data_IF_945011392604
#
_entry.id   IF_945011392604
#
_cell.length_a   1.000
_cell.length_b   1.000
_cell.length_c   1.000
_cell.angle_alpha   90.00
_cell.angle_beta   90.00
_cell.angle_gamma   90.00
#
_symmetry.space_group_name_H-M   'P 1'
#
loop_
_entity.id
_entity.type
_entity.pdbx_description
1 polymer ?
#
# COMPACT_ATOMS: atom_id res chain seq x y z
N UNK A 1 8.95 16.34 -4.77
CA UNK A 1 8.00 16.61 -3.86
C UNK A 1 8.26 18.48 -3.64
N UNK A 2 8.64 18.91 -4.20
CA UNK A 2 7.63 20.75 -4.39
C UNK A 2 6.56 20.65 -4.85
N UNK A 3 6.42 19.52 -5.68
CA UNK A 3 4.93 19.94 -7.01
C UNK A 3 3.92 19.67 -5.84
N UNK A 4 3.95 18.35 -5.07
CA UNK A 4 2.74 18.10 -4.39
C UNK A 4 2.02 19.30 -3.11
N UNK A 5 3.14 20.22 -2.55
CA UNK A 5 2.89 20.83 -1.92
C UNK A 5 2.29 22.39 -2.50
N UNK A 6 2.40 22.53 -3.57
CA UNK A 6 1.80 23.56 -4.43
C UNK A 6 0.44 23.26 -4.35
N UNK A 7 0.01 22.12 -5.29
CA UNK A 7 -1.49 22.21 -5.32
C UNK A 7 -2.59 21.39 -3.82
N UNK A 8 -1.23 20.86 -2.74
CA UNK A 8 -2.14 21.65 -1.66
C UNK A 8 -2.29 22.69 -0.53
N UNK A 9 -1.45 23.95 -1.24
CA UNK A 9 -1.17 25.31 -1.13
C UNK A 9 -2.19 25.92 -1.65
N UNK A 10 -2.94 25.48 -2.99
CA UNK A 10 -3.50 26.19 -3.77
C UNK A 10 -5.19 25.96 -3.39
N UNK A 11 -5.68 24.59 -2.72
CA UNK A 11 -6.74 24.71 -2.59
C UNK A 11 -6.92 24.80 -1.22
N UNK A 12 -5.91 25.13 -0.45
CA UNK A 12 -5.81 26.30 0.86
C UNK A 12 -6.34 27.35 0.48
N UNK A 13 -5.75 27.94 -0.07
CA UNK A 13 -5.54 29.52 -0.50
C UNK A 13 -7.55 29.76 -1.40
N UNK A 14 -7.67 28.73 -2.42
CA UNK A 14 -9.02 29.06 -2.36
C UNK A 14 -10.23 28.39 -1.73
N UNK A 15 -9.76 27.74 -0.58
CA UNK A 15 -10.97 27.19 0.10
C UNK A 15 -11.40 28.36 1.26
N UNK A 16 -9.80 28.46 1.64
CA UNK A 16 -10.15 30.03 2.47
C UNK A 16 -10.69 31.24 2.09
N UNK A 17 -10.15 31.72 0.97
CA UNK A 17 -11.08 32.46 -0.16
C UNK A 17 -12.46 32.26 -0.90
N UNK A 18 -13.13 31.11 -0.86
CA UNK A 18 -14.66 31.20 -1.06
C UNK A 18 -15.45 31.58 0.33
N UNK A 19 -14.65 30.57 1.60
CA UNK A 19 -14.96 30.92 2.83
C UNK A 19 -14.97 32.20 3.52
N UNK A 20 -14.47 32.94 2.86
CA UNK A 20 -14.51 34.87 3.26
C UNK A 20 -15.65 35.19 2.36
N UNK A 21 -15.60 35.16 0.40
CA UNK A 21 -16.73 35.31 0.29
C UNK A 21 -17.94 34.74 0.39
N UNK A 22 -18.39 33.73 0.85
CA UNK A 22 -19.53 33.22 1.73
C UNK A 22 -19.57 33.95 2.60
N UNK A 23 -18.94 34.16 4.23
CA UNK A 23 -19.17 35.00 4.73
C UNK A 23 -19.79 36.43 4.71
N UNK A 24 -19.07 37.23 3.58
CA UNK A 24 -19.62 38.42 3.21
C UNK A 24 -20.91 38.65 2.02
N UNK A 25 -20.50 37.60 1.49
CA UNK A 25 -22.22 37.47 1.10
C UNK A 25 -23.44 37.35 1.86
N UNK A 26 -22.79 36.43 2.86
CA UNK A 26 -24.03 36.24 3.59
C UNK A 26 -24.29 37.05 4.67
N UNK A 27 -23.14 38.32 5.02
CA UNK A 27 -23.51 39.18 5.74
C UNK A 27 -24.34 40.16 5.03
N UNK A 28 -24.14 41.08 3.89
CA UNK A 28 -24.49 41.42 3.16
C UNK A 28 -26.17 41.22 2.39
N UNK A 29 -26.45 40.09 2.31
CA UNK A 29 -27.40 39.19 2.26
C UNK A 29 -28.65 39.18 3.68
N UNK A 30 -28.02 39.32 4.51
CA UNK A 30 -28.56 39.51 5.72
C UNK A 30 -29.05 41.00 6.21
N UNK A 31 -28.16 41.92 5.83
CA UNK A 31 -28.43 43.07 6.06
C UNK A 31 -29.72 43.74 5.57
N UNK A 32 -29.24 43.34 3.66
CA UNK A 32 -29.99 43.94 2.96
C UNK A 32 -31.82 42.83 2.83
N UNK A 33 -31.56 41.86 3.85
CA UNK A 33 -33.31 41.61 3.93
C UNK A 33 -33.25 40.49 2.47
N UNK A 34 -32.72 40.44 1.72
CA UNK A 34 -32.85 39.46 0.77
C UNK A 34 -32.43 38.22 0.58
N UNK A 35 -33.10 37.05 1.32
CA UNK A 35 -33.37 35.77 1.32
C UNK A 35 -32.33 35.25 0.05
N UNK A 36 -32.60 35.35 -0.89
CA UNK A 36 -31.44 34.64 -1.77
C UNK A 36 -30.05 34.90 -2.33
N UNK A 37 -29.44 35.90 -1.24
CA UNK A 37 -28.35 36.38 -1.01
C UNK A 37 -27.57 35.68 -0.07
N UNK A 38 -28.81 35.21 0.76
CA UNK A 38 -28.21 34.47 2.42
C UNK A 38 -27.88 33.02 1.67
N UNK A 39 -28.84 32.15 1.46
CA UNK A 39 -29.09 30.86 0.38
C UNK A 39 -28.10 30.74 -0.11
N UNK A 40 -27.60 31.87 -1.18
CA UNK A 40 -26.43 31.49 -2.32
C UNK A 40 -25.03 31.75 -1.18
N UNK A 41 -25.07 32.35 -0.30
CA UNK A 41 -23.64 32.29 0.82
C UNK A 41 -23.53 31.40 1.65
N UNK A 42 -24.93 30.52 2.01
CA UNK A 42 -24.80 29.28 2.69
C UNK A 42 -24.66 28.02 1.74
N UNK A 43 -25.12 28.24 0.42
CA UNK A 43 -24.55 26.96 -0.51
C UNK A 43 -22.72 27.30 -0.97
N UNK A 44 -22.40 28.70 -1.04
CA UNK A 44 -21.40 28.89 -0.86
C UNK A 44 -19.81 28.27 -0.05
N UNK A 45 -20.67 28.27 1.16
CA UNK A 45 -20.28 27.89 2.71
C UNK A 45 -20.24 26.54 2.54
N UNK A 46 -21.21 25.89 1.96
CA UNK A 46 -20.96 24.03 2.01
C UNK A 46 -19.99 23.45 0.92
N UNK A 47 -20.06 24.28 -0.27
CA UNK A 47 -18.67 23.77 -0.92
C UNK A 47 -17.74 24.21 -0.97
N UNK A 48 -17.32 25.12 -0.15
CA UNK A 48 -15.96 25.69 0.29
C UNK A 48 -16.36 24.34 1.60
N UNK A 49 -16.58 24.53 2.51
CA UNK A 49 -16.56 23.05 3.52
C UNK A 49 -16.59 21.56 2.54
N UNK A 50 -16.70 21.38 1.64
CA UNK A 50 -16.64 19.94 0.98
C UNK A 50 -14.78 19.68 0.27
N UNK A 51 -14.78 20.93 -0.03
CA UNK A 51 -13.37 21.13 -0.81
C UNK A 51 -12.18 20.95 0.05
N UNK A 52 -12.60 21.37 1.52
CA UNK A 52 -11.74 21.48 2.87
C UNK A 52 -11.81 20.25 3.27
N UNK A 53 -12.92 19.69 3.55
CA UNK A 53 -13.36 18.24 4.20
C UNK A 53 -12.00 17.20 3.91
N UNK A 54 -11.55 17.22 2.77
CA UNK A 54 -11.01 15.40 1.80
C UNK A 54 -9.36 16.05 2.73
N UNK A 55 -9.47 17.48 3.07
CA UNK A 55 -7.72 17.69 3.34
C UNK A 55 -7.82 17.65 4.66
N UNK A 56 -9.03 17.94 5.83
CA UNK A 56 -9.14 17.62 7.42
C UNK A 56 -8.84 16.97 7.96
N UNK A 57 -10.25 15.68 6.68
CA UNK A 57 -9.94 14.39 7.27
C UNK A 57 -8.17 13.16 7.22
N UNK A 58 -7.95 14.01 5.81
CA UNK A 58 -6.57 13.68 5.65
C UNK A 58 -5.35 13.88 6.69
N UNK A 59 -5.31 14.94 7.35
CA UNK A 59 -4.49 15.88 8.61
C UNK A 59 -4.76 15.09 9.68
N UNK A 60 -6.09 14.48 9.83
CA UNK A 60 -6.56 14.51 11.19
C UNK A 60 -6.08 12.80 11.17
N UNK A 61 -6.65 12.02 10.46
CA UNK A 61 -6.22 10.28 10.06
C UNK A 61 -4.79 9.95 10.16
N UNK A 62 -3.64 10.80 9.41
CA UNK A 62 -2.71 10.37 9.53
C UNK A 62 -1.69 10.54 10.68
N UNK A 63 -1.83 11.42 11.50
CA UNK A 63 -1.08 11.44 12.69
C UNK A 63 -1.72 10.72 14.47
N UNK A 64 -3.44 10.29 14.06
CA UNK A 64 -4.08 9.52 14.87
C UNK A 64 -3.59 7.94 14.23
N UNK A 65 -3.18 7.12 13.00
CA UNK A 65 -3.04 6.36 12.57
C UNK A 65 -1.74 5.91 13.25
N UNK A 66 -0.56 6.57 12.72
CA UNK A 66 0.79 6.67 13.81
C UNK A 66 1.18 6.86 15.05
N UNK A 67 0.14 7.61 15.72
CA UNK A 67 -0.09 7.57 17.39
C UNK A 67 -0.78 5.38 17.82
N UNK A 68 -2.02 5.33 16.82
CA UNK A 68 -2.32 4.33 16.96
C UNK A 68 -1.04 3.05 16.51
N UNK A 69 -0.30 2.97 15.55
CA UNK A 69 0.44 2.44 15.19
C UNK A 69 1.84 2.17 16.57
N UNK A 70 2.23 3.57 16.58
CA UNK A 70 3.48 3.78 17.89
C UNK A 70 2.54 3.10 19.44
N UNK A 71 1.27 3.02 19.62
CA UNK A 71 1.09 2.57 20.76
C UNK A 71 0.74 1.28 20.73
N UNK A 72 0.26 0.33 19.33
CA UNK A 72 -0.52 -0.72 19.56
C UNK A 72 0.58 -1.54 18.87
N UNK A 73 1.60 -1.26 17.87
CA UNK A 73 2.08 -2.26 17.40
C UNK A 73 4.04 -1.10 17.03
N UNK A 74 4.29 -1.15 17.92
CA UNK A 74 6.11 -0.63 18.01
C UNK A 74 7.21 -1.28 17.33
N UNK A 75 7.20 -0.38 15.69
CA UNK A 75 7.82 -1.41 15.01
C UNK A 75 6.94 -1.42 13.20
N UNK A 76 5.53 -1.04 13.53
CA UNK A 76 5.14 -0.32 11.72
C UNK A 76 4.94 -1.73 11.02
N UNK A 77 3.75 -1.81 10.20
CA UNK A 77 3.22 -1.63 8.98
C UNK A 77 2.30 -2.88 9.19
N UNK A 78 0.94 -2.41 9.32
CA UNK A 78 -0.42 -2.62 8.44
C UNK A 78 -0.31 -3.37 7.28
N UNK A 79 0.97 -3.66 6.78
CA UNK A 79 1.03 -4.02 5.14
C UNK A 79 1.92 -4.82 4.67
N UNK A 80 2.73 -5.25 5.75
CA UNK A 80 3.45 -7.05 5.21
C UNK A 80 2.36 -8.20 5.19
N UNK A 81 1.98 -8.37 4.32
CA UNK A 81 0.40 -9.52 4.22
C UNK A 81 1.35 -10.72 5.54
N UNK A 82 0.80 -11.28 5.86
CA UNK A 82 1.11 -11.86 7.04
C UNK A 82 1.51 -13.64 6.59
N UNK A 83 3.34 -13.77 6.99
CA UNK A 83 3.66 -14.67 6.10
C UNK A 83 3.03 -16.19 6.30
N UNK A 84 2.00 -16.41 5.29
CA UNK A 84 1.00 -17.77 5.09
C UNK A 84 1.73 -19.12 3.89
N UNK A 85 2.04 -19.56 4.46
CA UNK A 85 2.94 -20.85 3.98
C UNK A 85 1.90 -21.43 3.45
N UNK A 86 0.80 -21.91 4.29
CA UNK A 86 -0.44 -22.75 4.44
C UNK A 86 -1.17 -22.68 3.01
N UNK A 87 -1.48 -21.19 2.28
CA UNK A 87 -2.22 -21.11 1.12
C UNK A 87 -1.38 -22.15 0.19
N UNK A 88 -0.19 -21.55 -0.11
CA UNK A 88 0.99 -21.88 -0.99
C UNK A 88 1.21 -23.73 -0.94
N UNK A 89 0.83 -24.39 0.30
CA UNK A 89 1.46 -25.46 0.25
C UNK A 89 -0.47 -25.92 -0.04
N UNK A 90 -1.22 -25.53 0.16
CA UNK A 90 -2.70 -25.79 -0.38
C UNK A 90 -2.76 -26.20 -1.67
N UNK A 91 -2.28 -24.73 -1.99
CA UNK A 91 -2.23 -24.74 -3.79
C UNK A 91 -1.38 -25.97 -4.45
N UNK A 92 -0.45 -26.42 -3.74
CA UNK A 92 0.71 -27.48 -4.30
C UNK A 92 -0.17 -28.89 -3.83
N UNK A 93 -0.56 -28.69 -3.05
CA UNK A 93 -1.44 -30.86 -2.57
C UNK A 93 -3.05 -30.46 -3.83
N UNK A 94 -3.30 -29.24 -4.13
CA UNK A 94 -4.55 -28.89 -5.19
C UNK A 94 -3.84 -29.54 -6.50
N UNK A 95 -2.41 -29.73 -7.01
CA UNK A 95 -1.74 -29.43 -7.88
C UNK A 95 -1.89 -28.08 -9.19
N UNK A 96 -2.16 -27.34 -8.44
CA UNK A 96 -2.36 -25.54 -9.01
C UNK A 96 -0.83 -25.23 -8.93
N UNK A 97 0.10 -25.52 -9.48
CA UNK A 97 1.11 -25.16 -9.33
C UNK A 97 1.87 -23.60 -9.53
N UNK A 98 1.19 -23.16 -10.56
CA UNK A 98 1.01 -21.57 -11.31
C UNK A 98 0.82 -20.78 -9.80
N UNK A 99 -0.75 -21.22 -9.57
CA UNK A 99 -1.09 -20.18 -8.40
C UNK A 99 0.02 -20.14 -7.61
N UNK A 100 0.53 -21.63 -6.69
CA UNK A 100 1.35 -22.08 -5.61
C UNK A 100 2.52 -20.84 -5.89
N UNK A 101 3.36 -21.52 -7.20
CA UNK A 101 4.56 -20.10 -7.53
C UNK A 101 4.01 -18.55 -7.49
N UNK A 102 3.20 -18.61 -7.39
CA UNK A 102 2.66 -16.89 -7.73
C UNK A 102 2.62 -16.57 -5.86
N UNK A 103 1.84 -17.08 -5.47
CA UNK A 103 1.90 -16.86 -4.08
C UNK A 103 3.35 -17.00 -3.28
N UNK A 104 4.22 -18.30 -3.30
CA UNK A 104 5.57 -18.07 -3.42
C UNK A 104 6.43 -16.20 -3.68
N UNK A 105 6.29 -16.24 -4.81
CA UNK A 105 6.70 -14.82 -5.25
C UNK A 105 5.98 -13.86 -4.37
N UNK A 106 5.06 -13.97 -4.44
CA UNK A 106 4.60 -12.80 -3.19
C UNK A 106 4.90 -12.88 -2.03
N UNK A 107 5.17 -13.90 -0.92
CA UNK A 107 5.78 -14.03 0.06
C UNK A 107 7.44 -13.58 0.35
N UNK A 108 8.36 -14.03 -1.15
CA UNK A 108 9.29 -13.37 -1.45
C UNK A 108 9.64 -12.01 -1.89
N UNK A 109 8.66 -11.39 -2.03
CA UNK A 109 8.84 -9.97 -1.85
C UNK A 109 8.25 -9.06 -0.70
N UNK A 110 7.41 -9.79 0.10
CA UNK A 110 7.06 -9.16 1.52
C UNK A 110 8.07 -9.68 2.82
N UNK A 111 8.67 -10.97 2.60
CA UNK A 111 9.03 -11.85 3.45
C UNK A 111 11.07 -12.47 2.37
N UNK A 112 11.40 -11.45 2.40
CA UNK A 112 12.60 -11.68 1.69
C UNK A 112 14.18 -12.53 2.01
N UNK A 113 13.78 -13.10 3.20
CA UNK A 113 14.39 -13.87 3.89
C UNK A 113 13.69 -15.17 4.23
N UNK A 114 12.31 -15.75 3.72
CA UNK A 114 12.26 -16.72 4.06
C UNK A 114 12.34 -17.71 3.44
N UNK A 115 13.22 -18.51 3.82
CA UNK A 115 13.95 -19.83 3.56
C UNK A 115 12.95 -21.68 2.71
N UNK A 116 11.73 -21.49 3.62
CA UNK A 116 10.92 -22.55 2.83
C UNK A 116 9.97 -22.02 1.50
N UNK A 117 9.89 -20.68 1.56
CA UNK A 117 9.50 -20.20 -0.10
C UNK A 117 10.11 -19.85 -1.18
N UNK A 118 11.72 -19.68 -0.64
CA UNK A 118 12.85 -20.08 -1.64
C UNK A 118 12.74 -21.67 -2.14
N UNK A 119 13.01 -22.22 -1.38
CA UNK A 119 13.18 -23.99 -1.43
C UNK A 119 12.14 -24.59 -2.04
N UNK A 120 10.54 -23.72 -1.45
CA UNK A 120 9.63 -24.54 -2.28
C UNK A 120 9.60 -23.85 -3.69
N UNK A 121 9.88 -22.65 -3.84
CA UNK A 121 9.99 -22.17 -5.41
C UNK A 121 10.59 -22.51 -6.24
N UNK A 122 12.00 -22.82 -5.87
CA UNK A 122 13.25 -23.28 -6.40
C UNK A 122 12.63 -25.10 -6.83
N UNK A 123 12.16 -25.56 -6.21
CA UNK A 123 11.60 -26.83 -6.32
C UNK A 123 10.31 -26.91 -7.31
N UNK A 124 9.52 -25.82 -7.27
CA UNK A 124 8.84 -26.32 -8.56
C UNK A 124 9.13 -25.67 -9.78
N UNK A 125 10.06 -24.64 -9.83
CA UNK A 125 10.60 -24.27 -10.61
C UNK A 125 11.63 -25.39 -11.72
N UNK A 126 12.17 -26.08 -10.65
CA UNK A 126 13.20 -27.10 -11.20
C UNK A 126 12.39 -28.21 -12.02
N UNK A 127 11.49 -28.83 -10.90
CA UNK A 127 10.84 -30.22 -11.23
C UNK A 127 9.58 -30.20 -11.73
N UNK A 128 8.82 -29.29 -11.91
CA UNK A 128 7.02 -28.96 -12.43
C UNK A 128 7.46 -27.78 -13.43
N UNK A 129 8.06 -27.08 -13.53
CA UNK A 129 8.19 -26.16 -14.83
C UNK A 129 9.17 -25.88 -15.83
N UNK A 130 10.25 -27.47 -15.11
CA UNK A 130 11.67 -27.69 -15.91
C UNK A 130 12.61 -26.25 -16.38
N UNK A 131 12.19 -25.37 -15.46
CA UNK A 131 12.59 -24.16 -15.59
C UNK A 131 14.33 -23.91 -14.73
N UNK A 132 15.45 -24.56 -15.21
CA UNK A 132 16.28 -24.60 -14.05
C UNK A 132 16.91 -23.55 -14.07
N UNK A 133 17.31 -22.55 -15.00
CA UNK A 133 17.23 -20.95 -15.14
C UNK A 133 16.90 -19.81 -14.23
N UNK A 134 15.40 -20.12 -14.05
CA UNK A 134 14.69 -19.26 -12.77
C UNK A 134 15.00 -20.00 -11.68
N UNK A 135 15.06 -21.41 -11.70
CA UNK A 135 15.81 -21.63 -10.06
C UNK A 135 17.24 -21.37 -9.78
N UNK A 136 17.89 -21.24 -10.42
CA UNK A 136 19.27 -21.05 -10.14
C UNK A 136 19.29 -19.21 -9.70
N UNK A 137 18.41 -18.56 -10.48
CA UNK A 137 18.42 -17.17 -10.46
C UNK A 137 17.69 -16.97 -8.67
N UNK A 138 16.74 -17.71 -8.25
CA UNK A 138 16.34 -18.03 -6.73
C UNK A 138 17.49 -18.30 -6.08
N UNK A 139 18.10 -19.15 -6.18
CA UNK A 139 19.34 -19.68 -5.39
C UNK A 139 20.31 -19.23 -5.30
N UNK A 140 20.88 -18.02 -6.09
CA UNK A 140 21.92 -16.94 -6.44
C UNK A 140 21.02 -15.83 -5.22
N UNK A 141 19.99 -15.17 -5.25
CA UNK A 141 19.14 -14.49 -4.41
C UNK A 141 19.56 -14.65 -3.35
N UNK A 142 18.90 -15.95 -2.64
CA UNK A 142 18.87 -16.65 -1.62
C UNK A 142 20.75 -16.41 -0.93
N UNK A 143 21.31 -16.82 -1.92
CA UNK A 143 22.74 -16.81 -1.20
C UNK A 143 23.29 -15.57 -0.92
N UNK A 144 22.61 -14.54 -1.57
CA UNK A 144 23.26 -13.06 -1.80
C UNK A 144 22.56 -12.36 -0.29
N UNK A 145 21.82 -13.18 0.33
CA UNK A 145 20.88 -12.59 1.52
C UNK A 145 21.45 -13.36 2.52
N UNK A 146 22.93 -14.50 2.27
CA UNK A 146 23.30 -15.37 3.15
C UNK A 146 22.28 -16.29 4.00
N UNK A 147 21.13 -16.64 3.01
CA UNK A 147 19.83 -17.59 3.37
C UNK A 147 20.85 -19.05 3.51
N UNK A 148 20.45 -20.16 4.45
CA UNK A 148 20.92 -21.35 4.18
C UNK A 148 20.01 -22.01 3.59
N UNK A 149 20.11 -22.31 2.24
CA UNK A 149 18.74 -23.44 1.58
C UNK A 149 19.20 -25.08 2.26
N UNK A 150 18.76 -26.18 1.88
CA UNK A 150 18.79 -27.31 1.78
C UNK A 150 19.71 -27.92 0.15
N UNK A 151 20.93 -27.99 0.95
CA UNK A 151 21.48 -28.95 -0.09
C UNK A 151 21.46 -29.64 -0.75
N UNK A 152 20.14 -30.51 -0.74
CA UNK A 152 19.41 -31.20 -1.81
C UNK A 152 18.77 -30.38 -2.84
N UNK A 153 17.70 -28.78 -2.33
CA UNK A 153 17.54 -28.50 -3.27
C UNK A 153 18.75 -27.29 -4.49
N UNK A 154 19.76 -26.77 -3.61
CA UNK A 154 20.83 -26.29 -4.19
C UNK A 154 21.64 -27.16 -5.39
N UNK A 155 22.01 -28.83 -5.06
CA UNK A 155 22.26 -29.84 -5.83
C UNK A 155 21.20 -29.84 -7.12
N UNK A 156 20.24 -30.14 -6.47
CA UNK A 156 19.05 -30.26 -7.75
C UNK A 156 19.28 -29.04 -8.85
N UNK A 157 19.32 -27.84 -9.24
CA UNK A 157 19.36 -26.79 -9.56
C UNK A 157 21.12 -27.08 -10.26
N UNK A 158 21.57 -27.09 -9.92
CA UNK A 158 23.27 -27.06 -10.57
C UNK A 158 24.10 -28.22 -10.75
N UNK A 159 22.96 -29.33 -10.72
CA UNK A 159 23.93 -30.76 -11.10
C UNK A 159 23.78 -30.90 -12.54
N UNK A 160 23.13 -30.40 -13.21
CA UNK A 160 23.32 -30.69 -14.85
C UNK A 160 23.85 -29.78 -15.76
N UNK A 161 25.42 -29.87 -15.62
CA UNK A 161 26.60 -28.80 -16.66
C UNK A 161 27.59 -29.93 -16.60
#
# INVERSE_FOLDING_TARGET
MLRDHQGTLIRWLFGIGFLGLAYHFATEGYESGNLSRVVGGAGLFLLGFAFLWKTIFHLATRPLLRMVDALFFPGGKLDKPVLNLKLPAYLLNQGRYDEALAEYRKILKHHPDEVEAYEKAIWLLHEIFENPAAAAKLVRRAKKRHLTLDERVVRSVGGRG
#
